data_IF_962658657175
#
_entry.id   IF_962658657175
#
_cell.length_a   1.000
_cell.length_b   1.000
_cell.length_c   1.000
_cell.angle_alpha   90.00
_cell.angle_beta   90.00
_cell.angle_gamma   90.00
#
_symmetry.space_group_name_H-M   'P 1'
#
loop_
_entity.id
_entity.type
_entity.pdbx_description
1 polymer ?
#
# COMPACT_ATOMS: atom_id res chain seq x y z
N UNK A 1 1.80 17.16 1.50
CA UNK A 1 2.38 16.77 0.05
C UNK A 1 3.42 15.76 0.36
N UNK A 2 4.00 14.67 -0.08
CA UNK A 2 4.78 14.28 -0.20
C UNK A 2 6.24 14.96 -1.18
N UNK A 3 7.32 14.65 -0.68
CA UNK A 3 8.58 14.98 -1.55
C UNK A 3 8.84 14.39 -2.56
N UNK A 4 7.91 13.51 -3.18
CA UNK A 4 7.79 12.96 -4.90
C UNK A 4 7.94 14.12 -5.63
N UNK A 5 8.81 14.58 -6.64
CA UNK A 5 8.31 15.17 -7.99
C UNK A 5 8.00 14.04 -9.26
N UNK A 6 6.91 14.55 -9.63
CA UNK A 6 6.37 13.34 -10.32
C UNK A 6 5.64 14.12 -11.73
N UNK A 7 6.65 13.77 -12.84
CA UNK A 7 5.76 14.49 -13.61
C UNK A 7 5.51 14.28 -14.69
N UNK A 8 3.84 14.22 -15.09
CA UNK A 8 2.76 13.04 -15.73
C UNK A 8 4.16 13.37 -17.61
N UNK A 9 3.87 11.69 -17.59
CA UNK A 9 4.09 11.71 -19.20
C UNK A 9 5.42 11.22 -18.68
N UNK A 10 6.02 11.83 -17.72
CA UNK A 10 7.59 11.68 -17.58
C UNK A 10 8.55 10.61 -16.81
N UNK A 11 9.19 10.08 -17.51
CA UNK A 11 9.69 8.65 -16.69
C UNK A 11 10.88 8.95 -16.27
N UNK A 12 11.12 8.85 -15.07
CA UNK A 12 12.47 8.84 -14.44
C UNK A 12 13.05 7.61 -13.94
N UNK A 13 14.26 7.60 -14.11
CA UNK A 13 15.13 6.07 -13.22
C UNK A 13 15.98 7.02 -12.33
N UNK A 14 16.07 5.58 -11.28
CA UNK A 14 17.12 6.29 -10.00
C UNK A 14 16.81 7.94 -9.69
N UNK A 15 15.76 8.50 -9.40
CA UNK A 15 16.00 9.86 -8.92
C UNK A 15 15.98 9.70 -7.44
N UNK A 16 17.12 10.52 -7.09
CA UNK A 16 17.38 10.50 -5.58
C UNK A 16 16.12 11.14 -5.25
N UNK A 17 15.67 10.76 -3.86
CA UNK A 17 14.65 11.78 -2.97
C UNK A 17 15.26 12.19 -1.92
N UNK A 18 16.04 11.75 -0.65
CA UNK A 18 17.10 12.49 -0.24
C UNK A 18 17.84 11.43 0.20
N UNK A 19 18.67 11.80 1.26
CA UNK A 19 19.95 11.24 2.00
C UNK A 19 19.65 11.31 3.48
N UNK A 20 19.13 10.18 4.57
CA UNK A 20 19.07 10.60 5.96
C UNK A 20 19.94 9.63 6.91
N UNK A 21 20.79 10.49 7.11
CA UNK A 21 21.93 9.56 8.76
C UNK A 21 20.92 8.43 9.53
N UNK A 22 21.46 7.47 9.96
CA UNK A 22 20.58 6.22 10.56
C UNK A 22 21.93 6.45 12.11
N UNK A 23 20.89 7.24 12.65
CA UNK A 23 21.51 6.91 13.74
C UNK A 23 20.96 5.62 14.76
N UNK A 24 21.41 5.47 15.86
CA UNK A 24 20.64 4.91 16.76
C UNK A 24 19.58 4.46 17.51
N UNK A 25 18.71 5.75 17.35
CA UNK A 25 16.79 5.42 17.51
C UNK A 25 16.14 5.48 15.93
N UNK A 26 16.68 6.37 14.97
CA UNK A 26 16.23 6.06 13.77
C UNK A 26 16.68 4.47 13.04
N UNK A 27 17.59 3.58 13.23
CA UNK A 27 17.74 2.41 13.12
C UNK A 27 16.78 1.45 13.91
N UNK A 28 16.71 1.72 15.89
CA UNK A 28 15.69 0.86 16.53
C UNK A 28 14.27 1.12 15.70
N UNK A 29 14.18 2.64 15.49
CA UNK A 29 12.45 2.49 14.74
C UNK A 29 12.22 2.24 13.69
N UNK A 30 12.77 2.01 12.60
CA UNK A 30 13.12 1.26 10.97
C UNK A 30 13.33 -0.10 11.48
N UNK A 31 13.48 -0.82 12.42
CA UNK A 31 13.56 -1.99 12.61
C UNK A 31 12.61 -2.44 13.79
N UNK A 32 11.51 -1.50 14.55
CA UNK A 32 10.33 -2.00 14.75
C UNK A 32 9.14 -1.63 14.02
N UNK A 33 9.08 -0.90 13.37
CA UNK A 33 8.21 -0.31 11.59
C UNK A 33 8.05 -1.73 11.11
N UNK A 34 9.44 -2.64 10.85
CA UNK A 34 9.43 -4.04 10.40
C UNK A 34 9.18 -5.08 10.53
N UNK A 35 8.87 -5.37 12.01
CA UNK A 35 9.18 -5.96 13.00
C UNK A 35 7.11 -6.06 13.17
N UNK A 36 6.49 -4.55 13.00
CA UNK A 36 5.28 -4.75 13.59
C UNK A 36 4.35 -4.54 11.83
N UNK A 37 5.24 -5.00 11.00
CA UNK A 37 4.84 -4.98 9.36
C UNK A 37 4.24 -4.02 9.03
N UNK A 38 4.89 -2.37 9.21
CA UNK A 38 4.16 -1.54 8.77
C UNK A 38 3.72 -1.07 7.34
N UNK A 39 2.81 -0.67 6.66
CA UNK A 39 2.45 -0.47 5.43
C UNK A 39 2.66 0.95 5.61
N UNK A 40 3.46 1.68 4.44
CA UNK A 40 3.24 2.90 3.83
C UNK A 40 2.08 3.33 2.76
N UNK A 41 1.03 3.76 3.55
CA UNK A 41 -0.42 4.18 2.44
C UNK A 41 0.15 5.63 1.64
N UNK A 42 -0.08 5.32 0.48
CA UNK A 42 -0.23 6.63 -0.27
C UNK A 42 -1.07 6.93 -1.17
N UNK A 43 -1.59 7.93 -1.46
CA UNK A 43 -2.82 8.54 -2.62
C UNK A 43 -2.16 9.23 -3.77
N UNK A 44 -2.40 9.10 -4.79
CA UNK A 44 -2.14 9.68 -6.05
C UNK A 44 -3.70 10.16 -6.94
N UNK A 45 -4.18 11.29 -7.28
CA UNK A 45 -5.72 11.43 -7.60
C UNK A 45 -6.95 10.43 -6.86
N UNK A 46 -6.45 10.28 -5.70
CA UNK A 46 -7.68 9.45 -4.87
C UNK A 46 -7.34 7.88 -4.91
N UNK A 47 -6.20 7.79 -6.19
CA UNK A 47 -6.40 6.32 -6.02
C UNK A 47 -5.18 5.85 -5.11
N UNK A 48 -5.12 4.56 -4.18
CA UNK A 48 -4.13 4.02 -3.33
C UNK A 48 -3.16 3.77 -4.10
N UNK A 49 -1.79 3.43 -3.45
CA UNK A 49 -1.04 3.02 -3.95
C UNK A 49 -0.99 1.41 -4.08
N UNK A 50 -0.67 0.69 -4.32
CA UNK A 50 -0.70 -0.91 -4.43
C UNK A 50 0.60 -1.42 -4.88
N UNK A 51 0.80 -2.77 -3.87
CA UNK A 51 1.87 -3.64 -4.28
C UNK A 51 1.49 -4.51 -4.86
N UNK A 52 2.10 -5.22 -5.94
CA UNK A 52 1.68 -6.35 -7.14
C UNK A 52 2.83 -7.42 -6.53
N UNK A 53 2.01 -8.39 -5.93
CA UNK A 53 2.20 -10.20 -5.22
C UNK A 53 2.33 -11.16 -6.33
N UNK A 54 3.06 -11.68 -6.96
CA UNK A 54 2.92 -13.31 -7.55
C UNK A 54 3.08 -13.87 -7.15
N UNK A 55 2.13 -14.80 -6.57
CA UNK A 55 1.91 -16.09 -6.04
C UNK A 55 3.03 -17.23 -6.63
N UNK A 56 4.25 -17.39 -5.84
CA UNK A 56 4.99 -18.20 -6.79
C UNK A 56 4.50 -19.66 -6.63
N UNK A 57 3.99 -20.12 -7.56
CA UNK A 57 3.64 -22.12 -6.86
C UNK A 57 1.84 -22.55 -7.89
N UNK A 58 1.28 -21.53 -7.96
CA UNK A 58 -0.08 -21.90 -8.36
C UNK A 58 0.24 -22.05 -10.43
N UNK A 59 0.20 -23.24 -10.70
CA UNK A 59 -0.08 -23.00 -12.27
C UNK A 59 -1.28 -22.31 -12.98
N UNK A 60 -1.02 -21.10 -13.00
CA UNK A 60 -1.84 -19.66 -13.58
C UNK A 60 -1.72 -18.26 -12.92
N UNK A 61 -0.48 -18.19 -12.26
CA UNK A 61 0.17 -16.94 -11.28
C UNK A 61 -0.74 -16.05 -11.35
N UNK A 62 -1.78 -16.31 -9.65
CA UNK A 62 -2.77 -15.52 -9.32
C UNK A 62 -1.95 -14.17 -9.22
N UNK A 63 -1.73 -13.02 -9.48
CA UNK A 63 -1.37 -11.69 -9.21
C UNK A 63 -2.89 -11.22 -7.96
N UNK A 64 -1.78 -11.18 -6.78
CA UNK A 64 -2.88 -10.60 -5.59
C UNK A 64 -2.27 -9.38 -5.36
N UNK A 65 -3.14 -8.25 -5.62
CA UNK A 65 -2.37 -6.72 -4.93
C UNK A 65 -2.83 -6.48 -3.42
N UNK A 66 -2.23 -5.85 -3.03
CA UNK A 66 -1.75 -5.45 -1.29
C UNK A 66 -2.14 -3.65 -1.56
N UNK A 67 -3.23 -2.79 -0.88
CA UNK A 67 -2.87 -1.69 -0.54
C UNK A 67 -1.32 -1.48 0.24
N UNK A 68 -0.83 -0.16 -0.20
CA UNK A 68 0.29 -0.07 0.25
C UNK A 68 1.46 -0.69 0.22
N UNK A 69 2.67 -0.28 0.79
CA UNK A 69 3.81 -1.14 0.78
C UNK A 69 4.94 -1.16 1.73
N UNK A 70 5.09 -2.47 2.20
CA UNK A 70 5.88 -2.17 3.73
C UNK A 70 7.02 -1.59 3.26
N UNK A 71 7.37 -1.42 4.72
CA UNK A 71 8.71 -0.40 4.91
C UNK A 71 9.96 -1.36 4.68
N UNK A 72 9.78 -2.19 5.12
CA UNK A 72 11.13 -3.11 4.61
C UNK A 72 10.74 -4.86 5.25
N UNK A 73 11.84 -5.81 4.40
CA UNK A 73 11.18 -7.25 5.24
C UNK A 73 12.86 -7.66 6.49
N UNK A 74 12.06 -8.33 7.39
CA UNK A 74 12.88 -8.98 8.20
C UNK A 74 13.42 -10.48 7.65
N UNK A 75 14.47 -10.66 7.28
CA UNK A 75 14.84 -12.31 7.23
C UNK A 75 16.36 -12.48 7.58
N UNK A 76 16.03 -13.97 8.22
CA UNK A 76 16.88 -14.38 9.08
C UNK A 76 17.41 -13.86 10.15
N UNK A 77 16.40 -12.92 11.03
CA UNK A 77 16.60 -11.92 11.94
C UNK A 77 17.33 -10.64 11.67
N UNK A 78 17.96 -10.23 10.41
CA UNK A 78 18.38 -8.86 10.06
C UNK A 78 17.63 -8.45 9.43
N UNK A 79 17.33 -7.29 9.57
CA UNK A 79 15.85 -5.95 9.29
C UNK A 79 16.51 -5.15 7.59
N UNK A 80 15.69 -5.48 6.28
CA UNK A 80 16.34 -4.62 5.49
C UNK A 80 14.94 -3.33 4.78
N UNK A 81 16.02 -2.67 4.71
CA UNK A 81 15.02 -1.48 4.76
C UNK A 81 15.12 -1.31 2.96
N UNK A 82 13.72 -0.85 2.84
CA UNK A 82 13.16 -0.99 1.19
C UNK A 82 13.51 0.96 1.24
N UNK A 83 14.24 1.13 0.23
CA UNK A 83 15.14 2.65 0.13
C UNK A 83 15.12 3.05 -1.39
N UNK A 84 14.58 1.47 -2.16
CA UNK A 84 13.92 2.05 -3.59
C UNK A 84 12.84 2.18 -4.02
N UNK A 85 12.21 2.76 -4.47
CA UNK A 85 11.12 2.12 -4.68
C UNK A 85 10.41 2.68 -6.18
N UNK A 86 9.83 1.70 -7.10
CA UNK A 86 9.38 1.92 -8.37
C UNK A 86 7.42 2.58 -8.14
N UNK A 87 7.76 3.34 -8.79
CA UNK A 87 6.20 4.15 -8.83
C UNK A 87 5.83 4.07 -10.61
N UNK A 88 4.75 2.84 -10.80
CA UNK A 88 4.10 2.71 -11.93
C UNK A 88 2.80 3.25 -12.24
N UNK A 89 2.40 4.47 -12.38
CA UNK A 89 1.16 4.98 -12.95
C UNK A 89 0.72 4.72 -14.19
N UNK A 90 -0.64 4.15 -14.22
CA UNK A 90 -1.74 4.22 -15.27
C UNK A 90 -1.88 4.84 -15.55
N UNK A 91 -1.90 5.64 -16.48
CA UNK A 91 -2.89 6.68 -17.43
C UNK A 91 -4.01 5.69 -18.57
N UNK A 92 -4.55 6.83 -18.79
CA UNK A 92 -6.05 6.42 -19.81
C UNK A 92 -5.85 7.81 -20.53
N UNK A 93 -6.17 8.20 -21.81
CA UNK A 93 -5.93 9.24 -22.97
C UNK A 93 -7.43 8.65 -23.98
N UNK A 94 -8.12 9.55 -23.61
CA UNK A 94 -9.58 9.18 -24.38
C UNK A 94 -9.96 10.95 -25.07
N UNK A 95 -9.34 11.25 -25.89
CA UNK A 95 -9.34 12.72 -26.80
C UNK A 95 -10.83 12.78 -27.57
N UNK A 96 -11.98 11.83 -27.37
CA UNK A 96 -13.59 11.94 -27.55
C UNK A 96 -14.09 12.19 -26.62
N UNK A 97 -13.82 12.00 -25.58
CA UNK A 97 -14.04 11.83 -24.14
C UNK A 97 -13.92 13.10 -23.53
N UNK A 98 -12.57 13.39 -23.75
CA UNK A 98 -11.95 14.09 -22.24
C UNK A 98 -10.33 14.91 -22.77
N UNK A 99 -10.36 15.80 -23.12
CA UNK A 99 -9.07 16.66 -23.71
C UNK A 99 -8.23 16.54 -22.00
N UNK A 100 -6.98 15.29 -22.18
CA UNK A 100 -5.96 15.48 -21.54
C UNK A 100 -5.78 14.09 -20.83
N UNK A 101 -4.95 13.62 -19.68
CA UNK A 101 -4.71 12.61 -18.78
C UNK A 101 -5.34 12.17 -17.76
N UNK A 102 -5.78 11.00 -17.53
CA UNK A 102 -6.87 10.96 -16.17
C UNK A 102 -5.73 9.37 -15.59
N UNK A 103 -5.70 9.63 -14.74
CA UNK A 103 -4.65 7.95 -13.71
C UNK A 103 -5.66 7.32 -13.12
N UNK A 104 -5.75 6.07 -13.79
CA UNK A 104 -6.03 4.92 -13.76
C UNK A 104 -5.57 3.78 -12.76
N UNK A 105 -4.54 3.87 -12.23
CA UNK A 105 -3.43 2.98 -11.87
C UNK A 105 -2.55 3.25 -11.28
N UNK A 106 -2.20 3.17 -9.80
CA UNK A 106 -1.07 3.42 -8.98
C UNK A 106 -0.10 2.46 -8.36
N UNK A 107 0.13 1.71 -9.19
CA UNK A 107 1.44 0.32 -8.74
C UNK A 107 2.87 0.53 -7.95
N UNK A 108 3.52 0.61 -6.68
CA UNK A 108 4.49 0.60 -5.92
C UNK A 108 5.31 -0.83 -5.85
N UNK A 109 6.28 -0.72 -6.78
CA UNK A 109 7.19 -1.82 -6.22
C UNK A 109 8.83 -1.23 -5.34
N UNK A 110 8.88 -1.94 -4.02
CA UNK A 110 9.62 -1.71 -3.10
C UNK A 110 10.69 -2.65 -3.34
N UNK A 111 11.89 -1.83 -3.31
CA UNK A 111 13.18 -2.37 -3.33
C UNK A 111 14.23 -1.86 -2.27
N UNK A 112 14.97 -2.80 -2.10
CA UNK A 112 16.26 -2.90 -0.66
C UNK A 112 17.31 -3.00 -1.68
N UNK A 113 18.04 -1.95 -1.73
CA UNK A 113 19.36 -1.93 -3.18
C UNK A 113 20.32 -0.64 -2.13
N UNK A 114 21.22 -1.64 -2.37
CA UNK A 114 22.93 -0.71 -1.49
C UNK A 114 23.36 0.11 -2.83
N UNK A 115 22.86 1.56 -3.03
CA UNK A 115 23.53 2.27 -3.71
C UNK A 115 24.96 2.66 -3.78
N UNK A 116 25.47 2.76 -5.05
CA UNK A 116 27.16 2.88 -5.13
C UNK A 116 26.77 4.61 -6.08
N UNK A 117 28.02 5.36 -5.53
CA UNK A 117 28.06 6.68 -6.28
C UNK A 117 28.53 6.54 -8.00
N UNK A 118 27.49 7.43 -8.51
CA UNK A 118 27.48 7.07 -10.43
C UNK A 118 28.66 7.59 -10.74
N UNK A 119 29.22 6.27 -11.35
CA UNK A 119 30.54 7.01 -11.65
C UNK A 119 30.39 7.71 -13.45
N UNK A 120 31.32 8.73 -13.01
CA UNK A 120 31.66 9.82 -14.40
C UNK A 120 30.38 11.03 -13.72
N UNK A 121 29.79 10.72 -13.23
CA UNK A 121 28.66 11.94 -12.49
C UNK A 121 29.40 13.18 -12.27
N UNK A 122 29.34 14.69 -12.78
CA UNK A 122 29.46 15.56 -12.19
C UNK A 122 28.67 15.98 -11.06
N UNK A 123 27.66 15.34 -10.99
CA UNK A 123 27.06 15.56 -9.43
C UNK A 123 27.01 14.38 -7.88
N UNK A 124 27.81 15.49 -6.92
CA UNK A 124 27.84 14.83 -5.85
C UNK A 124 27.14 13.97 -5.17
N UNK A 125 25.29 14.04 -5.61
CA UNK A 125 24.20 13.21 -5.36
C UNK A 125 23.79 12.03 -5.86
N UNK A 126 24.82 11.82 -7.52
CA UNK A 126 24.12 10.83 -8.63
C UNK A 126 24.50 9.30 -7.54
N UNK A 127 23.61 8.53 -7.96
CA UNK A 127 24.01 7.22 -7.30
C UNK A 127 23.49 6.29 -8.47
N UNK A 128 23.90 5.00 -8.55
CA UNK A 128 23.71 4.22 -9.07
C UNK A 128 22.93 3.07 -8.94
N UNK A 129 21.52 3.01 -9.45
CA UNK A 129 20.69 1.64 -9.30
C UNK A 129 20.80 0.81 -10.51
N UNK A 130 21.48 -0.13 -9.84
CA UNK A 130 21.93 -1.21 -10.22
C UNK A 130 20.77 -2.69 -9.82
N UNK A 131 20.22 -3.09 -11.20
CA UNK A 131 18.68 -3.81 -10.70
C UNK A 131 19.69 -5.21 -10.61
N UNK A 132 20.69 -5.63 -10.82
CA UNK A 132 21.65 -6.56 -10.72
C UNK A 132 22.22 -7.33 -9.43
N UNK A 133 21.40 -7.58 -8.40
CA UNK A 133 21.46 -9.06 -7.84
C UNK A 133 20.93 -8.80 -6.72
N UNK A 134 20.77 -10.76 -6.37
CA UNK A 134 19.68 -11.42 -5.29
C UNK A 134 19.76 -10.75 -4.36
N UNK A 135 18.50 -10.02 -3.99
CA UNK A 135 17.45 -10.05 -2.87
C UNK A 135 18.02 -10.22 -1.44
N UNK A 136 18.24 -9.89 -0.39
CA UNK A 136 18.09 -8.58 -0.16
C UNK A 136 19.46 -7.75 0.03
N UNK A 137 19.85 -6.64 -0.51
CA UNK A 137 20.94 -5.97 0.00
C UNK A 137 21.07 -4.75 0.50
N UNK A 138 20.43 -4.34 1.37
CA UNK A 138 19.95 -2.68 2.51
C UNK A 138 19.82 -3.81 3.50
N UNK A 139 20.74 -3.94 4.46
CA UNK A 139 20.58 -4.10 5.53
C UNK A 139 20.88 -2.66 6.81
N UNK A 140 19.81 -2.15 7.92
CA UNK A 140 19.41 -1.23 8.34
C UNK A 140 20.68 -1.35 9.76
N UNK A 141 21.42 -2.19 10.17
CA UNK A 141 22.62 -2.41 11.26
C UNK A 141 23.50 -1.97 10.05
N UNK A 142 24.25 -2.43 9.08
CA UNK A 142 25.40 -2.21 8.54
C UNK A 142 25.52 -0.66 7.67
N UNK A 143 24.69 -0.26 7.77
CA UNK A 143 24.82 1.55 7.13
C UNK A 143 24.32 2.47 8.13
N UNK A 144 25.07 3.38 8.15
CA UNK A 144 24.87 4.85 9.03
C UNK A 144 24.22 5.56 8.10
N UNK A 145 23.82 5.76 6.87
CA UNK A 145 23.18 6.22 6.00
C UNK A 145 22.27 5.85 5.03
N UNK A 146 21.29 6.22 4.84
CA UNK A 146 20.68 5.32 3.93
C UNK A 146 20.27 6.49 2.60
N UNK A 147 20.07 6.58 1.45
CA UNK A 147 19.76 6.91 0.15
C UNK A 147 18.17 7.16 -0.45
N UNK A 148 17.53 7.06 0.10
CA UNK A 148 15.95 6.98 -1.09
C UNK A 148 15.95 7.36 -2.52
N UNK A 149 15.41 6.70 -3.13
CA UNK A 149 15.59 6.35 -4.02
C UNK A 149 14.27 5.94 -4.88
N UNK A 150 13.90 6.88 -6.12
CA UNK A 150 12.08 6.51 -7.06
C UNK A 150 12.57 6.49 -8.43
N UNK A 151 11.98 5.59 -9.19
CA UNK A 151 11.43 5.49 -10.40
C UNK A 151 10.20 5.22 -10.63
N UNK A 152 9.96 6.13 -11.73
CA UNK A 152 8.39 6.95 -12.29
C UNK A 152 8.76 6.42 -13.63
N UNK A 153 7.61 5.24 -13.75
CA UNK A 153 7.55 5.01 -14.94
C UNK A 153 6.12 5.17 -15.58
N UNK A 154 5.50 6.11 -16.64
CA UNK A 154 4.06 5.79 -16.93
C UNK A 154 3.92 4.76 -18.04
N UNK A 155 2.40 4.33 -17.94
CA UNK A 155 1.79 3.26 -19.07
C UNK A 155 0.58 3.79 -19.24
N UNK A 156 0.30 3.88 -21.09
CA UNK A 156 -1.09 3.90 -20.75
C UNK A 156 -2.06 2.35 -20.79
N UNK A 157 -3.19 2.78 -20.33
CA UNK A 157 -3.89 1.56 -20.08
C UNK A 157 -5.48 1.79 -20.90
N UNK A 158 -5.93 0.76 -21.17
CA UNK A 158 -7.41 0.58 -21.71
C UNK A 158 -8.49 0.45 -20.71
N UNK A 159 -7.83 0.50 -19.40
CA UNK A 159 -8.95 0.90 -18.04
C UNK A 159 -9.47 2.31 -17.95
N UNK A 160 -11.18 2.53 -18.44
CA UNK A 160 -11.63 3.31 -18.12
C UNK A 160 -11.29 4.07 -16.53
N UNK A 161 -11.76 5.33 -16.39
CA UNK A 161 -11.28 5.85 -15.33
C UNK A 161 -12.76 6.06 -14.64
N UNK A 162 -14.00 5.49 -14.85
CA UNK A 162 -15.15 4.71 -14.49
C UNK A 162 -15.06 3.53 -13.48
N UNK A 163 -13.82 3.10 -14.02
CA UNK A 163 -13.46 1.28 -13.50
C UNK A 163 -12.52 1.27 -13.02
N UNK A 164 -11.57 2.47 -12.62
CA UNK A 164 -10.49 2.44 -12.07
C UNK A 164 -10.47 2.08 -10.81
N UNK A 165 -11.39 1.68 -9.99
CA UNK A 165 -11.40 0.75 -8.84
C UNK A 165 -11.75 -0.40 -8.75
N UNK A 166 -11.81 -1.15 -9.72
CA UNK A 166 -12.28 -2.32 -10.08
C UNK A 166 -11.01 -3.61 -9.64
N UNK A 167 -9.55 -2.53 -9.93
CA UNK A 167 -8.13 -3.29 -9.75
C UNK A 167 -7.90 -3.44 -8.06
N UNK A 168 -8.66 -2.36 -7.36
CA UNK A 168 -8.15 -2.40 -5.80
C UNK A 168 -9.59 -3.27 -5.34
N UNK A 169 -10.60 -3.31 -5.12
CA UNK A 169 -12.10 -3.94 -5.29
C UNK A 169 -11.66 -5.34 -5.53
N UNK A 170 -10.93 -5.99 -5.94
CA UNK A 170 -10.35 -7.34 -6.04
C UNK A 170 -8.95 -7.74 -5.40
N UNK A 171 -8.64 -6.58 -4.85
CA UNK A 171 -7.63 -7.03 -3.36
C UNK A 171 -8.05 -7.86 -2.43
N UNK A 172 -9.04 -7.28 -2.31
CA UNK A 172 -10.19 -8.03 -0.75
C UNK A 172 -10.47 -9.51 -1.32
N UNK A 173 -9.94 -10.05 -1.34
CA UNK A 173 -10.23 -12.24 -1.02
C UNK A 173 -11.23 -12.05 -0.26
N UNK A 174 -12.08 -10.98 -0.09
CA UNK A 174 -13.06 -11.04 0.92
C UNK A 174 -13.73 -12.19 1.48
N UNK A 175 -12.95 -13.57 2.17
CA UNK A 175 -14.12 -14.32 2.31
C UNK A 175 -14.69 -13.24 3.53
N UNK A 176 -15.85 -13.20 3.57
CA UNK A 176 -16.79 -12.00 4.27
C UNK A 176 -16.67 -13.17 5.65
N UNK A 177 -16.37 -12.08 6.67
CA UNK A 177 -16.41 -12.76 8.12
C UNK A 177 -17.27 -13.19 8.26
N UNK A 178 -18.13 -13.93 7.84
CA UNK A 178 -19.72 -14.38 8.33
C UNK A 178 -19.97 -14.64 9.78
N UNK A 179 -18.79 -15.15 10.23
CA UNK A 179 -19.21 -15.70 11.86
C UNK A 179 -19.63 -13.97 12.89
N UNK A 180 -19.10 -12.95 12.74
CA UNK A 180 -18.92 -11.09 12.47
C UNK A 180 -20.15 -11.48 12.61
N UNK A 181 -20.95 -11.74 11.56
CA UNK A 181 -21.37 -11.00 10.72
C UNK A 181 -23.27 -11.85 11.67
N UNK A 182 -22.91 -13.26 12.11
CA UNK A 182 -23.77 -13.77 12.39
C UNK A 182 -24.28 -13.96 14.15
N UNK A 183 -22.85 -13.46 14.69
CA UNK A 183 -22.65 -13.10 15.97
C UNK A 183 -23.36 -11.65 16.41
N UNK A 184 -22.87 -10.53 15.26
CA UNK A 184 -23.89 -9.52 15.62
C UNK A 184 -25.55 -9.08 15.44
N UNK A 185 -25.92 -10.52 14.58
CA UNK A 185 -27.34 -10.49 14.12
C UNK A 185 -27.93 -11.08 15.71
N UNK A 186 -27.01 -12.05 15.93
CA UNK A 186 -27.64 -13.05 17.47
C UNK A 186 -28.36 -11.87 18.80
N UNK A 187 -26.89 -11.11 18.58
CA UNK A 187 -27.12 -10.07 19.77
C UNK A 187 -28.19 -8.82 19.51
N UNK A 188 -28.30 -8.35 18.39
CA UNK A 188 -29.41 -7.83 17.73
C UNK A 188 -30.85 -8.49 17.77
N UNK A 189 -30.73 -9.82 18.19
CA UNK A 189 -32.02 -10.36 17.89
C UNK A 189 -32.54 -10.49 19.28
N UNK A 190 -31.57 -10.90 20.66
CA UNK A 190 -31.56 -10.87 21.47
C UNK A 190 -31.64 -9.49 22.32
N UNK A 191 -31.56 -8.34 22.30
CA UNK A 191 -32.16 -7.45 22.50
C UNK A 191 -33.03 -6.64 22.44
N UNK A 192 -33.74 -6.90 20.64
CA UNK A 192 -34.83 -6.68 20.71
C UNK A 192 -35.75 -7.63 21.37
N UNK A 193 -35.81 -8.83 21.12
CA UNK A 193 -36.65 -9.76 22.22
C UNK A 193 -36.64 -9.25 23.79
N UNK A 194 -35.79 -8.85 24.15
CA UNK A 194 -35.64 -8.41 25.93
C UNK A 194 -36.21 -6.78 25.73
N UNK A 195 -36.42 -6.09 24.65
CA UNK A 195 -37.17 -4.63 24.62
C UNK A 195 -38.25 -5.24 24.42
N UNK A 196 -38.72 -5.98 23.48
CA UNK A 196 -39.85 -6.19 23.44
C UNK A 196 -40.49 -6.98 24.48
N UNK A 197 -40.26 -7.59 25.07
CA UNK A 197 -40.60 -8.37 25.95
C UNK A 197 -40.82 -7.35 27.58
N UNK A 198 -40.46 -6.52 28.05
CA UNK A 198 -40.25 -5.27 28.77
C UNK A 198 -41.34 -3.97 28.12
N UNK A 199 -41.53 -4.08 27.03
CA UNK A 199 -42.91 -3.52 26.52
C UNK A 199 -44.25 -4.04 26.50
N UNK A 200 -43.82 -5.46 26.39
CA UNK A 200 -45.29 -5.75 26.59
C UNK A 200 -45.47 -6.19 27.58
N UNK A 201 -44.96 -6.23 28.46
CA UNK A 201 -45.46 -6.23 29.96
C UNK A 201 -45.87 -5.12 30.65
N UNK A 202 -45.25 -4.21 30.30
CA UNK A 202 -45.68 -3.05 30.73
C UNK A 202 -47.13 -2.56 30.03
N UNK A 203 -47.19 -2.55 28.67
CA UNK A 203 -48.82 -2.53 28.09
C UNK A 203 -49.59 -3.11 29.25
N UNK A 204 -49.37 -4.67 29.41
CA UNK A 204 -50.60 -6.19 29.69
C UNK A 204 -50.45 -5.28 31.14
N UNK A 205 -49.47 -4.81 31.89
CA UNK A 205 -49.98 -4.01 33.27
C UNK A 205 -50.96 -2.93 33.43
N UNK A 206 -50.44 -2.14 32.14
CA UNK A 206 -51.29 -0.63 32.31
C UNK A 206 -52.86 -1.08 32.07
N UNK A 207 -53.57 -2.22 30.67
CA UNK A 207 -54.01 -2.27 29.86
C UNK A 207 -55.12 -3.22 31.70
N UNK A 208 -54.40 -4.30 32.19
CA UNK A 208 -55.25 -4.45 33.26
C UNK A 208 -55.24 -3.93 34.36
N UNK A 209 -54.81 -2.63 34.70
CA UNK A 209 -55.12 -1.30 35.45
C UNK A 209 -56.27 0.12 35.28
N UNK A 210 -56.29 -0.04 33.99
CA UNK A 210 -57.62 0.81 33.28
C UNK A 210 -58.82 0.08 32.76
N UNK A 211 -58.87 -1.34 33.00
CA UNK A 211 -59.99 -2.15 32.65
C UNK A 211 -60.38 -2.96 33.56
#
# INVERSE_FOLDING_TARGET
NSPYDIKMLHNESCKVLCKKKLGKEEKALFESMIDDEYLVNWLVDNMPAATRYVRRGASGGGVTYMNGFPVGVARNGRHYLHNHLRLDLKYHAQPSEYEGYRIVGFEVEPYSMAQAPQKGSQDPNAVSCQEDVAYPVFDISMHDEVVFTYDVQWTESDVRWASRWDNYLRMTGGQIHWFSILNSLMIMLFLSGMVAMILLRTLHRDITKYN
#
